data_IF_268458309512
#
_entry.id   IF_268458309512
#
_cell.length_a   1.000
_cell.length_b   1.000
_cell.length_c   1.000
_cell.angle_alpha   90.00
_cell.angle_beta   90.00
_cell.angle_gamma   90.00
#
_symmetry.space_group_name_H-M   'P 1'
#
loop_
_entity.id
_entity.type
_entity.pdbx_description
1 polymer ?
#
# COMPACT_ATOMS: atom_id res chain seq x y z
N UNK A 1 -17.42 37.40 31.53
CA UNK A 1 -16.40 36.62 31.46
C UNK A 1 -15.67 35.58 31.76
N UNK A 2 -16.16 34.00 31.71
CA UNK A 2 -16.27 32.91 32.24
C UNK A 2 -14.36 32.53 32.12
N UNK A 3 -14.10 32.30 33.39
CA UNK A 3 -13.01 31.42 33.75
C UNK A 3 -12.69 30.59 33.31
N UNK A 4 -12.04 29.91 32.48
CA UNK A 4 -11.59 28.81 32.45
C UNK A 4 -10.51 28.18 33.73
N UNK A 5 -10.64 27.04 34.42
CA UNK A 5 -10.00 26.38 34.84
C UNK A 5 -8.75 26.14 34.39
N UNK A 6 -7.61 25.83 35.15
CA UNK A 6 -6.40 24.94 34.84
C UNK A 6 -6.96 23.53 34.25
N UNK A 7 -7.95 22.80 34.82
CA UNK A 7 -8.26 21.08 34.82
C UNK A 7 -8.76 21.35 33.39
N UNK A 8 -9.87 22.56 32.73
CA UNK A 8 -10.78 22.37 31.69
C UNK A 8 -9.40 23.15 30.27
N UNK A 9 -8.28 23.52 30.92
CA UNK A 9 -7.22 24.10 29.69
C UNK A 9 -6.81 22.87 29.04
N UNK A 10 -6.43 21.79 30.75
CA UNK A 10 -6.14 20.43 30.69
C UNK A 10 -6.95 19.46 29.68
N UNK A 11 -8.41 19.52 30.14
CA UNK A 11 -9.01 18.68 29.39
C UNK A 11 -9.32 19.08 27.75
N UNK A 12 -9.11 20.14 27.43
CA UNK A 12 -9.44 20.90 26.20
C UNK A 12 -7.78 20.47 25.30
N UNK A 13 -7.09 20.80 25.72
CA UNK A 13 -5.89 20.03 25.51
C UNK A 13 -5.64 18.40 25.05
N UNK A 14 -6.12 17.58 26.28
CA UNK A 14 -6.12 16.38 25.57
C UNK A 14 -7.16 16.04 24.44
N UNK A 15 -8.39 16.56 24.73
CA UNK A 15 -9.04 16.78 23.39
C UNK A 15 -8.50 16.88 22.05
N UNK A 16 -8.18 18.12 22.14
CA UNK A 16 -7.55 18.35 20.64
C UNK A 16 -5.59 17.26 20.58
N UNK A 17 -5.80 16.48 21.09
CA UNK A 17 -4.43 15.94 21.16
C UNK A 17 -5.01 14.25 20.37
N UNK A 18 -6.17 14.13 20.97
CA UNK A 18 -6.77 12.49 20.28
C UNK A 18 -7.50 12.72 19.08
N UNK A 19 -7.33 13.70 18.20
CA UNK A 19 -7.68 13.64 16.64
C UNK A 19 -6.81 13.96 15.66
N UNK A 20 -5.37 13.89 15.89
CA UNK A 20 -4.27 13.34 14.95
C UNK A 20 -3.67 12.04 14.84
N UNK A 21 -4.51 10.96 14.83
CA UNK A 21 -4.16 9.77 14.29
C UNK A 21 -4.19 9.86 12.45
N UNK A 22 -3.17 10.75 11.88
CA UNK A 22 -3.18 10.48 10.72
C UNK A 22 -3.83 8.95 9.88
N UNK A 23 -4.75 9.18 9.36
CA UNK A 23 -5.84 7.40 8.87
C UNK A 23 -4.20 7.36 7.94
N UNK A 24 -2.87 6.65 8.10
CA UNK A 24 -1.92 6.56 6.50
C UNK A 24 -2.86 5.66 6.06
N UNK A 25 -2.69 5.66 4.72
CA UNK A 25 -3.59 4.08 3.61
C UNK A 25 -2.04 3.92 2.66
N UNK A 26 -2.19 2.82 2.41
CA UNK A 26 -1.12 2.18 1.69
C UNK A 26 -0.97 2.51 -0.29
N UNK A 27 0.05 2.75 -0.72
CA UNK A 27 0.42 2.84 -1.83
C UNK A 27 1.36 2.07 -2.72
N UNK A 28 1.28 1.70 -4.30
CA UNK A 28 2.02 0.89 -4.71
C UNK A 28 2.54 1.27 -6.05
N UNK A 29 3.96 1.29 -6.36
CA UNK A 29 4.05 1.94 -7.54
C UNK A 29 4.90 0.69 -8.23
N UNK A 30 5.11 0.63 -9.45
CA UNK A 30 6.24 -0.06 -9.82
C UNK A 30 6.81 0.29 -11.24
N UNK A 31 7.74 -0.04 -11.71
CA UNK A 31 8.95 0.16 -12.09
C UNK A 31 9.12 -0.69 -13.58
N UNK A 32 8.29 -0.29 -14.98
CA UNK A 32 7.75 -1.37 -15.79
C UNK A 32 8.79 -1.31 -17.11
N UNK A 33 9.60 -2.71 -17.59
CA UNK A 33 10.55 -2.68 -18.25
C UNK A 33 9.66 -3.04 -19.63
N UNK A 34 10.80 -2.83 -20.70
CA UNK A 34 10.25 -3.19 -22.33
C UNK A 34 8.69 -3.99 -22.74
N UNK A 35 9.02 -5.16 -22.15
CA UNK A 35 8.24 -6.39 -22.15
C UNK A 35 6.64 -6.28 -21.18
N UNK A 36 6.67 -5.42 -20.41
CA UNK A 36 5.67 -5.32 -19.75
C UNK A 36 5.83 -5.94 -18.31
N UNK A 37 7.08 -6.29 -18.06
CA UNK A 37 7.16 -6.85 -16.27
C UNK A 37 7.42 -5.73 -15.95
N UNK A 38 6.84 -5.98 -14.17
CA UNK A 38 6.96 -4.68 -13.30
C UNK A 38 8.31 -5.76 -12.35
N UNK A 39 9.42 -4.93 -12.59
CA UNK A 39 11.33 -5.03 -12.73
C UNK A 39 11.61 -4.72 -11.19
N UNK A 40 10.87 -3.34 -10.77
CA UNK A 40 11.19 -2.60 -8.89
C UNK A 40 9.74 -2.19 -8.56
N UNK A 41 9.50 -2.40 -7.42
CA UNK A 41 8.45 -1.80 -6.68
C UNK A 41 8.36 -0.78 -5.40
N UNK A 42 7.85 -0.12 -5.10
CA UNK A 42 7.56 0.45 -3.69
C UNK A 42 6.35 0.49 -3.49
N UNK A 43 6.75 0.11 -1.57
CA UNK A 43 5.28 0.17 -0.95
C UNK A 43 5.37 1.19 -0.06
N UNK A 44 4.39 2.53 -0.05
CA UNK A 44 4.56 3.89 1.05
C UNK A 44 3.16 3.80 1.42
N UNK A 45 3.44 4.70 2.44
CA UNK A 45 2.29 5.26 2.99
C UNK A 45 1.78 6.72 2.57
N UNK A 46 0.53 7.27 3.45
CA UNK A 46 -0.07 8.66 3.18
C UNK A 46 -1.40 8.81 3.46
N UNK A 47 -1.78 9.99 3.68
CA UNK A 47 -2.94 10.37 4.02
C UNK A 47 -3.94 9.96 3.06
N UNK A 48 -3.68 9.63 1.98
CA UNK A 48 -4.77 8.86 0.82
C UNK A 48 -4.07 7.93 0.28
N UNK A 49 -4.82 6.84 -0.91
CA UNK A 49 -4.52 6.05 -1.43
C UNK A 49 -3.29 6.90 -2.58
N UNK A 50 -3.77 8.09 -3.22
CA UNK A 50 -3.22 8.78 -3.73
C UNK A 50 -1.56 9.18 -3.75
N UNK A 51 -1.86 9.63 -1.96
CA UNK A 51 -0.66 10.13 -1.54
C UNK A 51 0.39 9.66 -1.95
N UNK A 52 0.10 7.88 -0.94
CA UNK A 52 0.82 6.41 -0.79
C UNK A 52 1.42 6.55 -1.66
N UNK A 53 0.48 6.56 -2.85
CA UNK A 53 1.32 5.60 -4.00
C UNK A 53 2.06 7.03 -5.14
N UNK A 54 1.98 8.16 -4.55
CA UNK A 54 2.24 8.73 -4.97
C UNK A 54 4.14 9.43 -4.59
N UNK A 55 3.97 9.18 -3.21
CA UNK A 55 5.71 9.01 -2.11
C UNK A 55 6.00 7.14 -2.78
N UNK A 56 5.59 6.34 -3.39
CA UNK A 56 5.69 4.85 -3.96
C UNK A 56 6.77 5.57 -5.08
N UNK A 57 6.14 6.33 -5.79
CA UNK A 57 6.82 7.28 -6.98
C UNK A 57 7.99 7.50 -6.84
N UNK A 58 7.85 8.87 -6.08
CA UNK A 58 9.24 9.60 -5.79
C UNK A 58 10.36 8.55 -5.32
N UNK A 59 10.28 7.41 -4.46
CA UNK A 59 11.28 6.55 -3.89
C UNK A 59 11.45 5.74 -4.94
N UNK A 60 11.24 5.47 -6.19
CA UNK A 60 11.53 4.80 -7.37
C UNK A 60 12.08 5.41 -8.55
N UNK A 61 11.92 7.32 -8.68
CA UNK A 61 12.63 8.43 -9.01
C UNK A 61 13.85 8.31 -8.89
N UNK A 62 13.88 8.12 -7.09
CA UNK A 62 15.18 8.65 -6.33
C UNK A 62 16.39 7.01 -6.67
N UNK A 63 15.85 5.93 -6.78
CA UNK A 63 16.46 5.01 -7.26
C UNK A 63 16.61 5.17 -8.94
N UNK A 64 15.88 6.13 -9.51
CA UNK A 64 16.63 6.28 -11.11
C UNK A 64 15.89 5.33 -11.87
N UNK A 65 14.55 4.77 -11.47
CA UNK A 65 13.63 3.76 -12.34
C UNK A 65 13.02 4.80 -13.15
N UNK A 66 12.51 3.98 -14.11
CA UNK A 66 11.85 4.14 -15.61
C UNK A 66 10.78 3.17 -15.50
N UNK A 67 9.66 4.42 -16.66
CA UNK A 67 8.17 4.07 -16.88
C UNK A 67 7.89 3.24 -15.76
N UNK A 68 7.56 4.18 -14.74
CA UNK A 68 6.77 4.05 -13.33
C UNK A 68 5.50 4.18 -13.41
N UNK A 69 4.80 3.18 -12.78
CA UNK A 69 2.95 3.12 -13.23
C UNK A 69 2.60 3.17 -11.54
N UNK A 70 1.35 3.96 -10.96
CA UNK A 70 1.22 4.14 -9.62
C UNK A 70 0.03 2.68 -9.94
N UNK A 71 0.42 1.90 -8.88
CA UNK A 71 -0.64 0.86 -9.04
C UNK A 71 -2.20 0.77 -7.93
N UNK A 72 -3.08 1.61 -8.13
CA UNK A 72 -3.88 2.30 -7.05
C UNK A 72 -5.04 1.15 -7.03
N UNK A 73 -6.00 0.81 -6.36
CA UNK A 73 -7.36 0.01 -6.13
C UNK A 73 -8.03 0.53 -4.98
N UNK A 74 -8.92 1.12 -5.14
CA UNK A 74 -10.44 1.54 -4.43
C UNK A 74 -11.05 0.44 -3.75
N UNK A 75 -11.27 0.35 -2.37
CA UNK A 75 -12.58 0.00 -2.11
C UNK A 75 -12.82 -2.12 -2.32
N UNK A 76 -11.75 -2.43 -3.32
CA UNK A 76 -11.78 -4.05 -3.07
C UNK A 76 -10.44 -4.41 -2.93
N UNK A 77 -9.57 -4.32 -2.57
CA UNK A 77 -8.04 -4.39 -2.27
C UNK A 77 -7.61 -4.14 -1.34
N UNK A 78 -8.92 -3.12 -0.05
CA UNK A 78 -7.95 -2.40 1.01
C UNK A 78 -6.90 -1.65 1.06
N UNK A 79 -6.25 -0.58 0.01
CA UNK A 79 -5.56 0.37 0.02
C UNK A 79 -5.88 1.19 1.44
N UNK A 80 -6.86 1.26 1.03
CA UNK A 80 -7.45 2.75 1.86
C UNK A 80 -7.38 2.50 3.57
N UNK A 81 -7.23 0.90 3.94
CA UNK A 81 -7.36 0.83 5.74
C UNK A 81 -5.79 1.35 5.94
N UNK A 82 -5.84 1.78 7.53
CA UNK A 82 -5.09 2.32 8.02
C UNK A 82 -4.33 1.08 9.21
N UNK A 83 -5.07 0.42 9.21
CA UNK A 83 -4.68 -1.03 10.59
C UNK A 83 -4.87 -2.00 9.74
N UNK A 84 -4.14 -3.08 10.35
CA UNK A 84 -4.86 -4.81 10.16
C UNK A 84 -3.47 -5.21 9.58
N UNK A 85 -3.89 -5.85 8.37
CA UNK A 85 -2.47 -6.93 7.59
C UNK A 85 -2.61 -6.44 5.93
N UNK A 86 -1.49 -6.30 5.77
CA UNK A 86 -1.33 -6.08 4.39
C UNK A 86 -0.64 -7.61 4.20
N UNK A 87 -0.59 -7.68 2.44
CA UNK A 87 0.27 -8.69 1.56
C UNK A 87 0.59 -7.88 0.91
N UNK A 88 2.14 -8.09 0.22
CA UNK A 88 2.23 -8.09 -1.21
C UNK A 88 2.76 -9.55 -1.73
N UNK A 89 1.89 -9.89 -3.20
CA UNK A 89 2.06 -10.67 -4.07
C UNK A 89 3.13 -10.75 -5.50
N UNK A 90 4.24 -11.52 -5.85
CA UNK A 90 4.60 -11.43 -6.94
C UNK A 90 4.32 -12.47 -7.88
N UNK A 91 3.89 -12.57 -8.93
CA UNK A 91 2.95 -13.50 -10.13
C UNK A 91 4.03 -13.34 -11.33
N UNK A 92 4.91 -14.57 -11.81
CA UNK A 92 5.30 -14.72 -12.98
C UNK A 92 4.60 -15.38 -13.60
N UNK A 93 4.44 -15.20 -15.15
CA UNK A 93 3.78 -15.74 -15.81
C UNK A 93 4.46 -15.73 -17.39
N UNK A 94 4.24 -16.48 -18.16
CA UNK A 94 4.86 -16.60 -19.25
C UNK A 94 4.02 -17.10 -20.88
N UNK A 95 3.54 -15.92 -21.14
CA UNK A 95 3.02 -15.68 -22.67
C UNK A 95 3.85 -15.68 -23.74
N UNK A 96 3.69 -16.39 -24.97
CA UNK A 96 3.88 -16.14 -26.35
C UNK A 96 5.64 -16.16 -26.49
N UNK A 97 6.56 -16.92 -25.25
CA UNK A 97 7.91 -17.05 -25.38
C UNK A 97 8.35 -15.83 -24.12
N UNK A 98 7.32 -14.61 -23.58
CA UNK A 98 7.93 -13.41 -22.59
C UNK A 98 7.73 -13.83 -21.40
N UNK A 99 8.15 -13.77 -20.71
CA UNK A 99 8.51 -13.61 -19.03
C UNK A 99 7.50 -11.97 -18.62
N UNK A 100 6.75 -11.85 -17.84
CA UNK A 100 6.12 -10.75 -16.87
C UNK A 100 6.00 -11.23 -15.34
N UNK A 101 6.90 -10.30 -15.34
CA UNK A 101 6.24 -10.42 -13.41
C UNK A 101 5.33 -9.13 -12.87
N UNK A 102 4.18 -9.26 -12.13
CA UNK A 102 3.13 -8.75 -11.96
C UNK A 102 3.08 -8.59 -10.39
N UNK A 103 3.08 -7.35 -9.53
CA UNK A 103 2.71 -7.30 -8.13
C UNK A 103 1.52 -7.09 -7.89
N UNK A 104 0.64 -7.73 -6.84
CA UNK A 104 -0.36 -7.47 -6.39
C UNK A 104 -0.32 -6.82 -4.79
N UNK A 105 -1.04 -5.68 -4.26
CA UNK A 105 -1.18 -5.14 -2.61
C UNK A 105 -2.45 -5.68 -2.16
N UNK A 106 -2.44 -6.22 -1.22
CA UNK A 106 -4.34 -6.03 -0.32
C UNK A 106 -3.66 -6.20 0.63
N UNK A 107 -4.96 -5.18 1.23
CA UNK A 107 -5.19 -5.04 2.87
C UNK A 107 -6.45 -5.50 3.31
N UNK A 108 -6.15 -6.21 4.95
CA UNK A 108 -7.24 -6.75 5.73
C UNK A 108 -7.12 -6.53 7.02
N UNK A 109 -8.49 -5.87 7.35
CA UNK A 109 -8.75 -5.98 8.70
C UNK A 109 -8.81 -6.71 9.47
N UNK A 110 -8.74 -8.40 8.67
CA UNK A 110 -9.31 -9.56 9.04
C UNK A 110 -8.60 -10.09 9.24
N UNK A 111 -7.58 -10.66 8.64
CA UNK A 111 -6.15 -11.66 8.68
C UNK A 111 -5.28 -11.46 7.13
N UNK A 112 -4.28 -12.06 7.42
CA UNK A 112 -3.52 -12.11 6.13
C UNK A 112 -3.29 -12.93 4.82
N UNK A 113 -5.16 -14.28 5.53
CA UNK A 113 -5.13 -14.58 4.41
C UNK A 113 -5.90 -13.75 3.60
N UNK A 114 -6.99 -13.24 4.39
CA UNK A 114 -7.73 -12.26 3.27
C UNK A 114 -7.03 -10.84 2.70
N UNK A 115 -6.01 -10.26 3.37
CA UNK A 115 -5.89 -9.38 2.76
C UNK A 115 -4.88 -10.41 1.46
N UNK A 116 -4.15 -11.43 1.57
CA UNK A 116 -3.70 -12.28 0.22
C UNK A 116 -5.25 -12.56 -0.75
N UNK A 117 -6.03 -12.73 -0.27
CA UNK A 117 -7.17 -12.70 -1.55
C UNK A 117 -7.38 -11.29 -2.23
N UNK A 118 -7.34 -10.10 -1.13
CA UNK A 118 -7.06 -9.25 -1.74
C UNK A 118 -6.23 -8.64 -3.11
N UNK A 119 -4.88 -8.97 -2.51
CA UNK A 119 -3.83 -9.00 -3.47
C UNK A 119 -4.12 -9.93 -4.64
N UNK A 120 -4.49 -10.96 -4.48
CA UNK A 120 -5.26 -11.29 -5.73
C UNK A 120 -6.00 -10.61 -7.19
N UNK A 121 -7.24 -10.51 -6.39
CA UNK A 121 -7.76 -9.19 -6.56
C UNK A 121 -6.91 -8.14 -7.33
N UNK A 122 -6.55 -7.43 -6.52
CA UNK A 122 -5.56 -6.49 -7.49
C UNK A 122 -4.57 -6.69 -8.35
N UNK A 123 -4.11 -7.74 -8.30
CA UNK A 123 -2.74 -8.34 -9.39
C UNK A 123 -3.40 -8.44 -10.72
N UNK A 124 -5.13 -9.23 -10.58
CA UNK A 124 -6.04 -9.13 -11.49
C UNK A 124 -6.39 -8.30 -12.51
N UNK A 125 -6.79 -7.07 -11.39
CA UNK A 125 -6.61 -5.34 -12.16
C UNK A 125 -5.56 -4.87 -12.91
N UNK A 126 -4.40 -5.39 -12.70
CA UNK A 126 -3.47 -4.58 -13.42
C UNK A 126 -2.62 -5.69 -14.44
N UNK A 127 -2.90 -6.91 -13.97
CA UNK A 127 -2.04 -8.20 -15.51
C UNK A 127 -3.53 -9.23 -16.16
N UNK A 128 -4.05 -8.28 -16.70
CA UNK A 128 -5.12 -8.88 -17.45
C UNK A 128 -4.73 -10.47 -18.10
N UNK A 129 -3.61 -10.43 -18.03
CA UNK A 129 -3.00 -12.29 -18.72
C UNK A 129 -3.12 -12.96 -17.22
N UNK A 130 -3.36 -12.51 -16.21
CA UNK A 130 -2.90 -13.71 -15.44
C UNK A 130 -4.07 -14.61 -15.14
N UNK A 131 -4.04 -16.18 -15.27
CA UNK A 131 -5.10 -16.92 -14.90
C UNK A 131 -4.52 -17.90 -13.28
N UNK A 132 -5.32 -18.05 -12.57
CA UNK A 132 -5.09 -18.61 -11.15
C UNK A 132 -4.22 -20.09 -11.40
N UNK A 133 -3.71 -20.74 -12.30
CA UNK A 133 -3.05 -21.37 -12.57
C UNK A 133 -1.10 -21.10 -12.46
N UNK A 134 -1.13 -19.77 -12.82
CA UNK A 134 0.41 -19.47 -12.83
C UNK A 134 1.12 -19.27 -11.49
N UNK A 135 0.24 -19.47 -10.27
CA UNK A 135 0.77 -19.09 -8.57
C UNK A 135 1.27 -17.88 -8.78
N UNK A 136 1.32 -17.92 -7.60
CA UNK A 136 2.60 -16.47 -6.89
C UNK A 136 3.00 -16.91 -5.99
N UNK A 137 4.23 -15.88 -5.54
CA UNK A 137 5.18 -15.77 -4.17
C UNK A 137 4.08 -14.64 -3.28
N UNK A 138 4.59 -14.68 -2.11
CA UNK A 138 4.40 -13.97 -1.00
C UNK A 138 5.62 -13.14 -1.20
N UNK A 139 6.05 -11.79 -1.54
CA UNK A 139 7.19 -11.25 -1.54
C UNK A 139 7.29 -10.15 -0.49
N UNK A 140 5.70 -9.54 0.44
CA UNK A 140 6.28 -9.01 2.52
C UNK A 140 4.35 -9.46 2.34
N UNK A 141 4.54 -9.19 3.74
CA UNK A 141 3.46 -9.31 4.45
C UNK A 141 3.44 -8.93 6.09
N UNK A 142 3.13 -8.61 6.79
CA UNK A 142 2.69 -8.18 7.97
C UNK A 142 1.86 -6.76 8.46
N UNK A 143 1.78 -6.17 9.67
CA UNK A 143 0.69 -5.45 10.12
C UNK A 143 0.51 -3.66 9.05
N UNK A 144 -0.29 -3.41 8.52
CA UNK A 144 -0.24 -2.14 7.87
C UNK A 144 0.93 -0.76 8.62
N UNK A 145 0.05 -0.97 9.98
CA UNK A 145 1.20 -0.42 11.12
C UNK A 145 2.60 -0.55 11.33
N UNK A 146 3.20 -1.37 10.55
CA UNK A 146 4.56 -1.72 10.25
C UNK A 146 5.01 -1.00 9.47
N UNK A 147 4.56 -0.43 8.10
CA UNK A 147 4.62 0.69 7.33
C UNK A 147 4.90 1.76 7.81
N UNK A 148 4.66 2.37 8.91
CA UNK A 148 4.63 3.24 9.07
C UNK A 148 6.26 3.83 10.39
N UNK A 149 6.70 4.28 9.21
CA UNK A 149 7.83 4.64 10.28
C UNK A 149 7.73 5.16 11.53
N UNK A 150 7.38 5.08 12.65
CA UNK A 150 7.53 5.50 14.13
C UNK A 150 8.22 6.52 13.79
N UNK A 151 8.27 8.01 13.59
CA UNK A 151 8.68 9.66 13.79
C UNK A 151 9.16 8.98 15.24
N UNK A 152 10.82 8.66 15.59
CA UNK A 152 11.83 9.10 16.51
C UNK A 152 11.71 10.64 16.78
N UNK A 153 11.57 11.34 17.22
CA UNK A 153 11.78 12.71 17.68
C UNK A 153 12.96 12.99 17.91
#
# INVERSE_FOLDING_TARGET
MTKFTVLQQLLILILVFQFTNAKAQMGLAVSINYNGSSVKYALETGSSVKEASTNAVKVLEVEEAKNIERRMSEGKSGHELNEGYYVLILASRKNGGRFFLSYGLGGSEVSHQDAEKKALIHLKEWDLGYENDFGYSIEKKGKIEDLFPSEEE
#
